data_IF_567739099865
#
_entry.id   IF_567739099865
#
_cell.length_a   1.000
_cell.length_b   1.000
_cell.length_c   1.000
_cell.angle_alpha   90.00
_cell.angle_beta   90.00
_cell.angle_gamma   90.00
#
_symmetry.space_group_name_H-M   'P 1'
#
loop_
_entity.id
_entity.type
_entity.pdbx_description
1 polymer ?
#
# COMPACT_ATOMS: atom_id res chain seq x y z
N UNK A 1 3.39 4.94 -22.59
CA UNK A 1 4.06 4.10 -23.23
C UNK A 1 3.99 3.60 -22.78
N UNK A 2 3.89 3.73 -22.47
CA UNK A 2 4.10 2.79 -22.33
C UNK A 2 4.84 2.34 -23.04
N UNK A 3 5.76 3.00 -23.00
CA UNK A 3 6.28 1.96 -24.27
C UNK A 3 6.39 0.20 -22.81
N UNK A 4 6.77 0.37 -22.34
CA UNK A 4 7.26 -1.21 -22.09
C UNK A 4 6.03 -1.58 -22.18
N UNK A 5 5.20 -0.97 -22.83
CA UNK A 5 4.10 -1.80 -23.23
C UNK A 5 4.20 -3.05 -23.73
N UNK A 6 4.46 -3.36 -23.73
CA UNK A 6 3.98 -4.34 -25.20
C UNK A 6 5.15 -5.46 -24.12
N UNK A 7 5.18 -5.61 -23.86
CA UNK A 7 6.33 -6.13 -23.91
C UNK A 7 6.39 -7.10 -23.26
N UNK A 8 5.69 -7.30 -22.82
CA UNK A 8 6.01 -8.13 -22.39
C UNK A 8 5.70 -9.09 -21.50
N UNK A 9 5.40 -10.43 -22.16
CA UNK A 9 4.61 -11.05 -20.63
C UNK A 9 4.13 -10.77 -19.72
N UNK A 10 3.16 -11.37 -19.04
CA UNK A 10 2.21 -10.74 -18.66
C UNK A 10 2.84 -10.61 -16.78
N UNK A 11 3.60 -12.09 -16.05
CA UNK A 11 4.26 -12.12 -15.41
C UNK A 11 5.19 -11.24 -15.43
N UNK A 12 6.16 -11.11 -15.92
CA UNK A 12 7.28 -10.69 -16.10
C UNK A 12 7.12 -9.11 -16.13
N UNK A 13 6.29 -9.05 -16.56
CA UNK A 13 6.14 -7.57 -16.66
C UNK A 13 6.00 -6.59 -15.74
N UNK A 14 5.26 -7.88 -14.47
CA UNK A 14 4.59 -6.78 -13.40
C UNK A 14 6.44 -7.00 -12.76
N UNK A 15 7.16 -8.23 -12.67
CA UNK A 15 8.84 -8.13 -12.12
C UNK A 15 9.44 -7.22 -12.47
N UNK A 16 9.78 -6.67 -13.63
CA UNK A 16 10.24 -5.61 -14.09
C UNK A 16 10.16 -4.23 -13.88
N UNK A 17 8.40 -4.04 -13.07
CA UNK A 17 8.07 -2.48 -12.67
C UNK A 17 9.06 -2.36 -11.33
N UNK A 18 9.63 -3.42 -10.88
CA UNK A 18 10.19 -2.53 -9.67
C UNK A 18 11.51 -2.83 -9.42
N UNK A 19 12.42 -3.34 -10.14
CA UNK A 19 13.87 -3.27 -10.02
C UNK A 19 14.72 -1.61 -9.95
N UNK A 20 13.66 -0.96 -10.14
CA UNK A 20 14.00 0.38 -10.05
C UNK A 20 13.67 0.74 -8.98
N UNK A 21 12.77 0.30 -7.74
CA UNK A 21 12.72 1.08 -6.16
C UNK A 21 13.85 1.51 -5.76
N UNK A 22 14.10 2.66 -5.15
CA UNK A 22 15.37 2.85 -4.39
C UNK A 22 15.43 1.94 -3.22
N UNK A 23 16.77 1.61 -2.83
CA UNK A 23 17.12 0.63 -1.90
C UNK A 23 16.04 0.92 -0.49
N UNK A 24 15.92 2.14 -0.13
CA UNK A 24 15.84 2.62 1.25
C UNK A 24 13.85 2.51 1.28
N UNK A 25 13.20 2.62 -0.21
CA UNK A 25 12.03 2.11 -0.42
C UNK A 25 11.26 0.12 -0.22
N UNK A 26 12.66 -0.31 -0.83
CA UNK A 26 12.73 -1.57 -0.60
C UNK A 26 12.56 -2.59 0.96
N UNK A 27 13.49 -1.68 1.25
CA UNK A 27 13.67 -1.30 3.16
C UNK A 27 12.46 -1.56 4.16
N UNK A 28 11.22 -0.84 3.27
CA UNK A 28 10.14 -0.31 3.87
C UNK A 28 9.20 -1.37 3.71
N UNK A 29 9.39 -1.71 2.72
CA UNK A 29 8.61 -3.15 1.99
C UNK A 29 8.91 -4.42 3.10
N UNK A 30 10.17 -4.50 3.14
CA UNK A 30 10.70 -5.13 3.76
C UNK A 30 10.21 -5.44 5.31
N UNK A 31 10.09 -4.17 6.13
CA UNK A 31 9.72 -3.74 6.97
C UNK A 31 8.39 -4.17 7.37
N UNK A 32 7.16 -4.05 6.41
CA UNK A 32 6.07 -3.81 6.61
C UNK A 32 5.77 -5.85 6.61
N UNK A 33 6.44 -6.22 5.80
CA UNK A 33 6.61 -7.87 5.43
C UNK A 33 6.74 -8.48 7.20
N UNK A 34 7.61 -7.87 7.38
CA UNK A 34 8.32 -8.54 8.88
C UNK A 34 6.70 -8.16 10.13
N UNK A 35 6.38 -6.91 9.96
CA UNK A 35 5.47 -6.36 10.95
C UNK A 35 4.10 -7.65 10.59
N UNK A 36 3.99 -7.53 9.37
CA UNK A 36 2.99 -8.52 9.24
C UNK A 36 3.00 -9.94 9.51
N UNK A 37 4.15 -10.36 9.93
CA UNK A 37 4.37 -11.63 10.30
C UNK A 37 4.25 -11.43 11.39
N UNK A 38 4.62 -10.71 12.32
CA UNK A 38 4.08 -10.78 13.55
C UNK A 38 2.88 -10.70 13.96
N UNK A 39 2.40 -9.47 13.35
CA UNK A 39 0.66 -8.95 13.35
C UNK A 39 -0.19 -10.49 13.63
N UNK A 40 0.58 -11.91 12.41
CA UNK A 40 -0.11 -12.60 11.88
C UNK A 40 0.15 -13.71 13.43
N UNK A 41 1.37 -13.55 14.06
CA UNK A 41 1.73 -14.77 14.81
C UNK A 41 1.23 -14.10 16.18
N UNK A 42 0.76 -13.05 16.72
CA UNK A 42 0.29 -12.44 17.69
C UNK A 42 -1.01 -13.07 17.79
N UNK A 43 -1.79 -13.44 16.60
CA UNK A 43 -3.09 -13.65 16.55
C UNK A 43 -3.11 -15.10 16.56
N UNK A 44 -2.20 -15.59 16.51
CA UNK A 44 -2.07 -17.08 16.14
C UNK A 44 -2.23 -18.04 15.05
N UNK A 45 -2.20 -17.12 13.78
CA UNK A 45 -2.67 -17.72 12.83
C UNK A 45 -1.27 -18.36 12.15
N UNK A 46 -1.38 -19.42 11.16
CA UNK A 46 -0.44 -20.34 10.57
C UNK A 46 -0.46 -19.32 9.35
N UNK A 47 0.64 -19.62 8.66
CA UNK A 47 0.84 -19.42 6.93
C UNK A 47 -0.60 -19.79 6.47
N UNK A 48 -0.81 -20.99 6.68
CA UNK A 48 -1.66 -21.64 5.73
C UNK A 48 -3.61 -20.89 5.81
N UNK A 49 -3.55 -20.85 7.55
CA UNK A 49 -4.66 -20.07 7.68
C UNK A 49 -4.96 -18.48 7.34
N UNK A 50 -4.03 -18.07 7.31
CA UNK A 50 -3.96 -16.78 6.79
C UNK A 50 -4.43 -16.46 5.15
N UNK A 51 -3.89 -17.58 4.48
CA UNK A 51 -3.67 -17.46 2.91
C UNK A 51 -5.18 -18.00 2.91
N UNK A 52 -6.02 -19.14 3.83
CA UNK A 52 -7.36 -19.57 3.79
C UNK A 52 -8.65 -18.03 3.88
N UNK A 53 -8.53 -17.44 4.62
CA UNK A 53 -9.04 -16.25 4.97
C UNK A 53 -8.51 -15.34 4.38
N UNK A 54 -7.75 -14.77 3.63
CA UNK A 54 -7.40 -14.02 2.68
C UNK A 54 -8.17 -14.20 1.00
N UNK A 55 -8.33 -15.90 0.99
CA UNK A 55 -8.81 -16.99 -0.14
C UNK A 55 -7.56 -16.28 -1.53
N UNK A 56 -6.13 -16.62 -0.92
CA UNK A 56 -4.84 -16.74 -2.12
C UNK A 56 -4.46 -18.01 -1.52
N UNK A 57 -3.85 -17.83 -2.06
CA UNK A 57 -2.87 -19.04 -2.18
C UNK A 57 -1.51 -18.84 -1.24
N UNK A 58 -1.18 -20.09 -0.50
CA UNK A 58 0.06 -19.51 0.56
C UNK A 58 1.55 -18.90 0.08
N UNK A 59 1.76 -19.07 -1.26
CA UNK A 59 2.85 -18.62 -1.95
C UNK A 59 2.73 -17.09 -1.66
N UNK A 60 1.37 -16.68 -2.17
CA UNK A 60 1.31 -15.20 -2.15
C UNK A 60 1.29 -14.74 -0.52
N UNK A 61 0.94 -15.22 0.31
CA UNK A 61 1.48 -14.77 1.76
C UNK A 61 2.71 -14.53 2.19
N UNK A 62 3.45 -15.49 1.69
CA UNK A 62 4.71 -15.83 1.92
C UNK A 62 5.52 -14.59 1.02
N UNK A 63 5.34 -14.56 0.04
CA UNK A 63 5.80 -13.09 -0.73
C UNK A 63 5.38 -11.47 -0.65
N UNK A 64 3.98 -11.44 0.68
CA UNK A 64 3.66 -10.76 1.39
C UNK A 64 4.26 -10.25 2.52
N UNK A 65 4.80 -11.10 3.12
CA UNK A 65 5.84 -11.06 4.23
C UNK A 65 7.13 -11.21 4.33
N UNK A 66 7.08 -11.39 2.94
CA UNK A 66 8.75 -10.90 2.58
C UNK A 66 9.15 -9.87 1.73
N UNK A 67 7.87 -8.87 1.79
CA UNK A 67 8.11 -7.66 1.27
C UNK A 67 8.14 -7.33 -0.26
N UNK A 68 7.67 -8.81 -0.97
CA UNK A 68 7.69 -8.99 -2.33
C UNK A 68 7.09 -7.46 -3.17
N UNK A 69 7.69 -6.31 -3.70
CA UNK A 69 6.48 -5.26 -4.11
C UNK A 69 6.11 -5.91 -5.11
N UNK A 70 6.04 -6.75 -5.78
CA UNK A 70 5.38 -7.69 -7.06
C UNK A 70 3.88 -7.92 -6.45
N UNK A 71 3.27 -7.82 -4.98
CA UNK A 71 2.41 -8.29 -4.43
C UNK A 71 1.41 -6.88 -4.62
N UNK A 72 0.37 -7.18 -5.01
CA UNK A 72 -0.53 -6.14 -5.35
C UNK A 72 -1.15 -5.33 -3.92
N UNK A 73 -1.92 -4.34 -4.43
CA UNK A 73 -2.37 -3.15 -3.27
C UNK A 73 -2.82 -4.66 -2.97
N UNK A 74 -4.29 -4.95 -3.06
CA UNK A 74 -5.04 -5.65 -2.60
C UNK A 74 -5.17 -6.90 -2.20
N UNK A 75 -4.15 -7.22 -1.87
CA UNK A 75 -3.77 -7.90 -1.26
C UNK A 75 -3.13 -7.79 0.17
N UNK A 76 -2.76 -6.99 0.23
CA UNK A 76 -2.13 -6.31 1.37
C UNK A 76 -3.40 -5.67 2.07
N UNK A 77 -4.10 -5.10 1.65
CA UNK A 77 -5.84 -4.31 1.90
C UNK A 77 -6.40 -6.10 2.61
N UNK A 78 -6.47 -6.71 1.82
CA UNK A 78 -6.90 -7.90 2.41
C UNK A 78 -6.15 -8.37 3.46
N UNK A 79 -5.00 -8.81 3.45
CA UNK A 79 -4.36 -8.75 5.10
C UNK A 79 -4.57 -8.30 6.20
N UNK A 80 -4.15 -6.82 5.70
CA UNK A 80 -4.53 -5.54 6.76
C UNK A 80 -6.14 -5.76 7.46
N UNK A 81 -7.01 -6.15 6.77
CA UNK A 81 -8.40 -5.93 7.01
C UNK A 81 -8.70 -7.62 8.01
N UNK A 82 -8.02 -8.57 7.59
CA UNK A 82 -8.47 -9.88 8.66
C UNK A 82 -7.42 -9.84 9.88
N UNK A 83 -6.19 -8.54 9.83
CA UNK A 83 -5.77 -8.48 11.02
C UNK A 83 -6.52 -7.41 11.74
N UNK A 84 -7.46 -7.01 11.25
CA UNK A 84 -8.26 -5.72 12.19
C UNK A 84 -7.37 -4.68 11.68
N UNK A 85 -6.74 -4.14 11.41
CA UNK A 85 -5.70 -3.13 11.05
C UNK A 85 -5.77 -1.82 9.19
N UNK A 86 -6.86 -2.78 8.80
CA UNK A 86 -7.43 -1.78 7.62
C UNK A 86 -7.54 -0.74 7.66
N UNK A 87 -7.98 -0.07 8.58
CA UNK A 87 -7.86 1.50 8.82
C UNK A 87 -6.54 2.43 8.47
N UNK A 88 -5.52 1.33 9.19
CA UNK A 88 -4.25 2.13 8.87
C UNK A 88 -3.43 2.48 7.09
N UNK A 89 -4.57 1.11 6.72
CA UNK A 89 -4.56 1.82 4.65
C UNK A 89 -4.55 3.35 4.45
N UNK A 90 -5.82 3.45 4.84
CA UNK A 90 -6.26 4.84 4.51
C UNK A 90 -5.61 5.88 5.25
N UNK A 91 -4.69 5.77 6.11
CA UNK A 91 -4.26 6.83 6.31
C UNK A 91 -2.80 6.85 6.34
N UNK A 92 -2.16 6.03 5.16
CA UNK A 92 -0.77 5.80 4.62
C UNK A 92 -0.51 6.96 3.84
N UNK A 93 -1.40 8.29 3.32
CA UNK A 93 -0.87 9.59 2.74
C UNK A 93 -1.62 10.66 3.40
N UNK A 94 -2.73 10.15 4.55
CA UNK A 94 -3.25 11.28 5.03
C UNK A 94 -2.89 12.48 5.28
N UNK A 95 -3.31 13.55 4.56
CA UNK A 95 -2.84 14.91 4.58
C UNK A 95 -2.92 15.81 5.65
N UNK A 96 -2.88 14.49 7.19
CA UNK A 96 -3.15 15.67 8.35
C UNK A 96 -2.22 15.51 9.15
N UNK A 97 -1.06 13.82 8.23
CA UNK A 97 0.09 13.75 8.97
C UNK A 97 1.23 14.15 8.27
N UNK A 98 0.88 15.09 6.87
CA UNK A 98 1.70 15.38 6.00
C UNK A 98 2.10 16.86 6.14
N UNK A 99 2.66 17.50 7.38
CA UNK A 99 2.64 18.60 7.58
C UNK A 99 3.69 19.42 7.57
N UNK A 100 4.56 19.18 7.04
CA UNK A 100 5.76 20.16 5.86
C UNK A 100 5.22 20.40 5.03
N UNK A 101 4.74 19.44 3.86
CA UNK A 101 4.50 19.95 2.87
C UNK A 101 2.96 20.22 2.61
N UNK A 102 2.11 19.92 3.70
CA UNK A 102 0.92 20.80 3.73
C UNK A 102 0.98 21.97 3.99
N UNK A 103 1.64 22.46 4.93
CA UNK A 103 1.82 24.18 5.03
C UNK A 103 2.79 24.86 3.75
N UNK A 104 3.66 23.99 3.20
CA UNK A 104 4.07 24.78 1.91
C UNK A 104 2.97 24.54 0.66
N UNK A 105 2.09 23.47 0.70
CA UNK A 105 1.25 23.58 -0.50
C UNK A 105 -0.29 24.98 0.11
N UNK A 106 -0.36 24.64 0.88
CA UNK A 106 -1.38 26.12 1.42
C UNK A 106 -0.97 27.35 1.45
N UNK A 107 0.48 27.44 1.21
CA UNK A 107 0.96 28.59 1.54
C UNK A 107 0.60 29.17 -0.27
N UNK A 108 0.87 28.22 -1.21
CA UNK A 108 1.12 28.14 -2.55
C UNK A 108 -0.23 27.98 -3.22
N UNK A 109 -1.33 27.47 -2.54
CA UNK A 109 -2.08 27.02 -3.33
C UNK A 109 -3.05 28.10 -3.73
N UNK A 110 -3.30 28.22 -5.12
CA UNK A 110 -4.14 29.03 -5.69
C UNK A 110 -5.72 29.30 -4.92
N UNK A 111 -6.13 30.45 -5.38
CA UNK A 111 -7.60 30.76 -4.19
C UNK A 111 -8.68 29.88 -4.83
N UNK A 112 -8.42 29.59 -5.74
CA UNK A 112 -9.54 28.85 -6.44
C UNK A 112 -9.58 27.84 -5.91
N UNK A 113 -8.38 27.09 -5.46
CA UNK A 113 -7.92 25.35 -4.86
C UNK A 113 -8.83 25.63 -3.04
N UNK A 114 -8.80 27.00 -2.65
CA UNK A 114 -9.23 26.83 -1.28
C UNK A 114 -10.58 26.84 -1.63
N UNK A 115 -11.16 27.63 -2.29
CA UNK A 115 -12.59 27.88 -2.43
C UNK A 115 -13.19 26.14 -2.37
N UNK A 116 -12.69 25.31 -3.41
CA UNK A 116 -12.57 24.00 -3.65
C UNK A 116 -12.71 22.86 -2.61
N UNK A 117 -11.77 23.49 -1.93
CA UNK A 117 -12.00 22.47 -0.67
C UNK A 117 -13.10 22.96 0.43
N UNK A 118 -13.60 23.84 0.45
CA UNK A 118 -15.06 24.41 0.79
C UNK A 118 -15.86 24.38 0.46
N UNK A 119 -15.53 23.93 -0.77
CA UNK A 119 -17.09 23.38 -1.41
C UNK A 119 -17.31 21.82 -1.16
N UNK A 120 -15.68 21.23 -1.07
CA UNK A 120 -15.58 19.76 -1.27
C UNK A 120 -16.39 19.32 0.52
N UNK A 121 -16.00 20.06 1.50
CA UNK A 121 -16.62 20.15 2.68
C UNK A 121 -18.64 19.97 2.53
N UNK A 122 -18.92 20.75 1.94
CA UNK A 122 -20.00 20.23 1.35
C UNK A 122 -20.64 19.23 0.66
N UNK A 123 -20.12 18.78 0.30
CA UNK A 123 -20.42 17.17 -0.39
C UNK A 123 -19.73 16.04 0.44
N UNK A 124 -19.47 16.46 1.66
CA UNK A 124 -19.02 15.38 2.01
C UNK A 124 -19.93 14.89 3.08
N UNK A 125 -20.47 13.58 2.31
CA UNK A 125 -22.09 13.25 3.60
C UNK A 125 -21.64 12.19 4.30
#
# INVERSE_FOLDING_TARGET
MCPYMGIIGPVTRASQSYPALPAVVADQLQKLGRDLTVARKRRHLSLREMADRMLVNLKTVQRLEKGDPAVGLGIVAAALWILGMHRRLGDLVAPETDTTALQEDIRNLPRDFRKTKSRSDKYDF
#
